data_IF_908486969786
#
_entry.id   IF_908486969786
#
_cell.length_a   1.000
_cell.length_b   1.000
_cell.length_c   1.000
_cell.angle_alpha   90.00
_cell.angle_beta   90.00
_cell.angle_gamma   90.00
#
_symmetry.space_group_name_H-M   'P 1'
#
loop_
_entity.id
_entity.type
_entity.pdbx_description
1 polymer ?
#
# COMPACT_ATOMS: atom_id res chain seq x y z
N UNK A 1 27.99 -51.79 31.28
CA UNK A 1 28.60 -50.38 31.84
C UNK A 1 28.58 -49.80 30.31
N UNK A 2 27.30 -49.77 29.85
CA UNK A 2 26.91 -48.66 29.05
C UNK A 2 27.60 -47.07 29.06
N UNK A 3 28.30 -46.43 28.57
CA UNK A 3 28.96 -45.04 28.25
C UNK A 3 27.78 -44.63 28.08
N UNK A 4 27.17 -43.86 29.05
CA UNK A 4 26.21 -42.89 28.77
C UNK A 4 26.90 -41.87 27.31
N UNK A 5 26.36 -41.85 26.64
CA UNK A 5 27.44 -40.60 25.37
C UNK A 5 26.74 -39.69 25.74
N UNK A 6 27.15 -39.01 26.47
CA UNK A 6 27.08 -37.32 26.89
C UNK A 6 26.43 -36.51 25.68
N UNK A 7 25.24 -36.31 25.57
CA UNK A 7 24.37 -36.13 24.87
C UNK A 7 25.63 -34.58 24.27
N UNK A 8 25.70 -34.07 23.03
CA UNK A 8 26.34 -33.07 22.36
C UNK A 8 25.51 -31.64 23.32
N UNK A 9 26.21 -30.62 22.99
CA UNK A 9 25.34 -29.61 23.14
C UNK A 9 24.65 -28.93 22.07
N UNK A 10 24.01 -28.17 22.16
CA UNK A 10 23.08 -27.68 21.52
C UNK A 10 22.91 -26.07 20.67
N UNK A 11 22.97 -25.66 19.94
CA UNK A 11 22.68 -24.46 19.72
C UNK A 11 21.53 -24.03 18.42
N UNK A 12 20.33 -23.62 19.35
CA UNK A 12 19.51 -23.23 18.17
C UNK A 12 18.92 -21.90 17.84
N UNK A 13 18.83 -21.68 16.46
CA UNK A 13 18.74 -20.26 15.96
C UNK A 13 17.82 -19.84 15.74
N UNK A 14 16.41 -19.25 16.17
CA UNK A 14 15.05 -19.04 16.27
C UNK A 14 14.82 -17.99 14.99
N UNK A 15 14.55 -18.20 13.86
CA UNK A 15 14.17 -17.43 13.25
C UNK A 15 12.47 -16.61 13.30
N UNK A 16 12.12 -15.42 13.48
CA UNK A 16 10.69 -14.95 13.47
C UNK A 16 10.56 -13.99 12.49
N UNK A 17 9.24 -14.76 12.32
CA UNK A 17 8.75 -13.19 11.19
C UNK A 17 8.07 -12.28 11.77
N UNK A 18 8.67 -10.78 11.73
CA UNK A 18 7.75 -9.36 12.55
C UNK A 18 6.51 -9.18 12.07
N UNK A 19 6.01 -9.91 11.07
CA UNK A 19 4.90 -9.84 10.25
C UNK A 19 3.82 -10.45 10.78
N UNK A 20 4.65 -11.36 11.96
CA UNK A 20 3.06 -12.99 13.05
C UNK A 20 3.25 -11.65 14.49
N UNK A 21 1.62 -12.35 14.68
CA UNK A 21 2.20 -11.70 16.08
C UNK A 21 3.03 -12.44 16.88
N UNK A 22 3.52 -11.47 17.73
CA UNK A 22 4.51 -11.91 18.94
C UNK A 22 3.83 -13.60 19.55
N UNK A 23 5.24 -14.24 19.70
CA UNK A 23 4.62 -15.75 20.48
C UNK A 23 3.99 -16.76 19.67
N UNK A 24 3.56 -16.16 18.64
CA UNK A 24 2.66 -17.26 17.45
C UNK A 24 4.18 -18.04 16.97
N UNK A 25 4.55 -19.08 17.82
CA UNK A 25 5.50 -19.69 17.02
C UNK A 25 5.27 -21.36 16.37
N UNK A 26 5.93 -22.19 16.08
CA UNK A 26 5.83 -23.33 15.53
C UNK A 26 5.84 -24.01 16.92
N UNK A 27 5.19 -24.92 16.96
CA UNK A 27 5.45 -26.35 18.19
C UNK A 27 6.79 -26.45 18.34
N UNK A 28 7.35 -27.20 17.51
CA UNK A 28 8.60 -27.36 17.63
C UNK A 28 9.73 -26.43 17.84
N UNK A 29 9.55 -24.69 17.83
CA UNK A 29 9.91 -23.67 18.12
C UNK A 29 9.85 -23.29 19.81
N UNK A 30 8.64 -23.76 20.25
CA UNK A 30 8.06 -23.64 21.51
C UNK A 30 8.86 -24.95 22.51
N UNK A 31 8.92 -25.73 21.76
CA UNK A 31 10.02 -27.23 22.42
C UNK A 31 11.36 -27.23 22.64
N UNK A 32 11.99 -26.40 21.53
CA UNK A 32 13.10 -25.79 21.72
C UNK A 32 13.55 -24.76 22.59
N UNK A 33 12.49 -23.43 23.16
CA UNK A 33 12.32 -22.68 24.01
C UNK A 33 12.77 -23.07 25.60
N UNK A 34 11.25 -24.30 25.33
CA UNK A 34 11.26 -25.19 26.73
C UNK A 34 12.62 -25.73 27.27
N UNK A 35 13.24 -26.57 26.20
CA UNK A 35 14.06 -27.40 26.58
C UNK A 35 15.85 -26.54 26.69
N UNK A 36 15.88 -25.17 26.11
CA UNK A 36 16.91 -24.80 26.29
C UNK A 36 17.66 -24.51 28.00
N UNK A 37 18.51 -24.66 27.71
CA UNK A 37 19.32 -24.52 29.70
C UNK A 37 19.47 -22.53 29.79
N UNK A 38 19.51 -21.66 28.45
CA UNK A 38 19.70 -21.11 28.40
C UNK A 38 19.23 -19.95 27.20
N UNK A 39 18.15 -18.78 27.03
CA UNK A 39 17.58 -18.31 26.12
C UNK A 39 18.09 -17.29 25.50
N UNK A 40 18.84 -16.89 24.88
CA UNK A 40 19.70 -15.55 24.53
C UNK A 40 19.29 -14.98 23.35
N UNK A 41 19.51 -13.56 23.45
CA UNK A 41 18.38 -12.31 22.18
C UNK A 41 19.79 -10.95 22.20
N UNK A 42 19.95 -10.58 21.35
CA UNK A 42 20.61 -9.38 21.21
C UNK A 42 19.99 -8.62 22.12
N UNK A 43 20.83 -7.42 22.77
CA UNK A 43 20.80 -6.40 23.04
C UNK A 43 20.40 -5.25 23.01
N UNK A 44 19.16 -4.79 22.97
CA UNK A 44 19.21 -3.36 22.03
C UNK A 44 20.18 -2.26 22.99
N UNK A 45 21.26 -1.59 22.08
CA UNK A 45 22.30 -0.71 22.29
C UNK A 45 21.60 0.49 22.68
N UNK A 46 22.35 0.69 24.00
CA UNK A 46 21.58 1.53 25.31
C UNK A 46 22.35 2.96 24.19
N UNK A 47 21.23 3.80 23.49
CA UNK A 47 21.35 5.12 22.88
C UNK A 47 21.38 5.33 22.15
N UNK A 48 20.78 4.23 20.75
CA UNK A 48 20.18 4.52 19.54
C UNK A 48 19.32 4.64 19.10
N UNK A 49 18.55 6.19 19.02
CA UNK A 49 17.97 6.54 18.24
C UNK A 49 17.10 5.70 17.00
N UNK A 50 16.13 4.94 17.17
CA UNK A 50 15.65 3.92 15.96
C UNK A 50 15.97 4.99 14.88
N UNK A 51 16.82 4.40 13.65
CA UNK A 51 17.13 5.58 12.24
C UNK A 51 18.05 4.98 11.77
N UNK A 52 18.65 3.70 11.10
CA UNK A 52 19.13 3.63 9.96
C UNK A 52 19.56 2.27 9.47
N UNK A 53 18.76 1.64 8.98
CA UNK A 53 19.05 0.45 8.38
C UNK A 53 20.26 1.26 6.96
N UNK A 54 21.14 1.00 6.88
CA UNK A 54 22.23 1.10 6.46
C UNK A 54 21.92 0.30 4.64
N UNK A 55 21.49 0.70 3.86
CA UNK A 55 21.18 0.74 2.30
C UNK A 55 22.59 -0.37 1.54
N UNK A 56 22.77 -1.32 0.87
CA UNK A 56 23.82 -1.78 0.24
C UNK A 56 24.16 -1.12 -0.98
N UNK A 57 25.28 -0.65 -0.69
CA UNK A 57 26.17 0.21 -1.51
C UNK A 57 26.44 -0.58 -2.81
N UNK A 58 25.94 0.01 -4.04
CA UNK A 58 25.93 -0.84 -5.25
C UNK A 58 27.24 0.09 -6.25
N UNK A 59 28.15 -0.68 -5.64
CA UNK A 59 29.28 -0.36 -6.67
C UNK A 59 30.77 -0.73 -6.63
N UNK A 60 30.76 -2.31 -7.08
CA UNK A 60 32.24 -2.95 -7.64
C UNK A 60 31.63 -4.27 -8.30
N UNK A 61 32.13 -3.74 -9.63
CA UNK A 61 32.89 -5.07 -9.81
C UNK A 61 31.49 -5.86 -11.32
N UNK A 62 32.25 -5.19 -12.92
CA UNK A 62 32.65 -5.99 -13.99
C UNK A 62 32.95 -4.33 -14.71
N UNK A 63 34.17 -3.94 -15.15
CA UNK A 63 35.01 -5.28 -16.15
C UNK A 63 34.29 -4.05 -17.39
N UNK A 64 35.52 -3.55 -18.20
CA UNK A 64 35.38 -2.50 -19.50
C UNK A 64 35.77 -2.81 -20.43
N UNK A 65 35.21 -2.25 -21.51
CA UNK A 65 35.82 -1.86 -22.94
C UNK A 65 35.14 -0.57 -23.79
N UNK A 66 36.46 0.18 -24.15
CA UNK A 66 36.78 0.89 -25.36
C UNK A 66 35.57 2.04 -25.99
N UNK A 67 36.49 3.38 -25.46
CA UNK A 67 36.47 4.50 -27.04
C UNK A 67 35.23 5.07 -27.15
N UNK A 68 35.42 6.54 -26.39
CA UNK A 68 35.01 7.92 -27.10
C UNK A 68 35.67 8.05 -28.90
N UNK A 69 35.43 9.05 -29.71
CA UNK A 69 35.25 10.27 -29.41
C UNK A 69 33.80 11.01 -29.63
N UNK A 70 33.53 11.87 -28.96
CA UNK A 70 32.63 13.37 -29.78
C UNK A 70 33.54 14.11 -30.86
N UNK A 71 32.83 15.22 -31.06
CA UNK A 71 31.61 15.84 -30.61
C UNK A 71 30.70 15.86 -31.91
N UNK A 72 29.17 16.62 -31.48
CA UNK A 72 29.01 17.66 -31.37
C UNK A 72 26.91 17.57 -31.64
N UNK A 73 26.77 18.84 -30.94
CA UNK A 73 25.41 19.71 -31.52
C UNK A 73 23.75 19.44 -31.18
N UNK A 74 23.05 19.74 -30.12
CA UNK A 74 22.13 20.34 -30.55
C UNK A 74 20.63 19.43 -29.47
N UNK A 75 20.65 20.51 -28.34
CA UNK A 75 19.57 20.63 -27.72
C UNK A 75 18.07 19.69 -27.32
N UNK A 76 17.70 19.75 -25.98
CA UNK A 76 16.29 20.31 -25.34
C UNK A 76 15.52 18.84 -25.55
N UNK A 77 15.51 18.42 -24.71
CA UNK A 77 13.98 17.99 -23.93
C UNK A 77 13.69 17.43 -22.39
N UNK A 78 13.02 18.27 -21.92
CA UNK A 78 13.24 18.61 -20.28
C UNK A 78 12.41 17.33 -19.47
N UNK A 79 13.12 17.14 -18.58
CA UNK A 79 13.18 15.89 -17.46
C UNK A 79 12.42 16.47 -15.90
N UNK A 80 11.39 16.96 -15.70
CA UNK A 80 11.38 17.36 -14.48
C UNK A 80 11.30 16.76 -13.18
N UNK A 81 12.90 17.24 -12.91
CA UNK A 81 13.30 16.18 -11.42
C UNK A 81 13.20 17.30 -10.27
N UNK A 82 12.50 17.26 -9.68
CA UNK A 82 12.46 17.89 -8.53
C UNK A 82 13.53 18.48 -7.70
N UNK A 83 13.72 19.74 -7.76
CA UNK A 83 14.49 20.35 -6.88
C UNK A 83 14.49 21.41 -5.56
N UNK A 84 14.18 21.31 -4.46
CA UNK A 84 14.39 22.02 -3.40
C UNK A 84 15.50 23.05 -2.93
N UNK A 85 14.93 23.95 -3.28
CA UNK A 85 15.95 24.91 -2.18
C UNK A 85 15.08 26.37 -2.44
N UNK A 86 15.03 27.10 -0.57
CA UNK A 86 14.92 28.52 -0.90
C UNK A 86 13.37 28.87 -1.05
N UNK A 87 12.87 29.59 0.35
CA UNK A 87 13.46 30.24 1.74
C UNK A 87 12.54 31.10 2.57
N UNK A 88 12.62 31.48 3.54
CA UNK A 88 12.42 32.43 4.24
C UNK A 88 12.52 32.32 6.00
N UNK A 89 13.80 33.13 6.56
CA UNK A 89 14.23 33.25 7.21
C UNK A 89 13.26 34.74 7.75
N UNK A 90 12.39 34.13 8.85
CA UNK A 90 11.49 34.71 10.63
C UNK A 90 11.93 35.14 11.40
N UNK A 91 13.10 35.72 11.87
CA UNK A 91 13.05 36.03 13.19
C UNK A 91 11.66 36.24 14.06
N UNK A 92 11.95 35.75 15.26
CA UNK A 92 11.50 35.75 16.78
C UNK A 92 12.35 35.96 17.69
N UNK A 93 12.11 36.98 17.80
CA UNK A 93 13.04 36.82 19.41
C UNK A 93 12.34 36.38 20.76
N UNK A 94 13.25 35.73 21.99
CA UNK A 94 12.74 34.60 22.91
C UNK A 94 13.00 35.82 23.62
N UNK A 95 12.51 36.48 25.06
CA UNK A 95 12.92 37.01 26.17
C UNK A 95 13.78 36.17 27.25
N UNK A 96 14.66 36.93 27.54
CA UNK A 96 15.76 36.54 29.10
C UNK A 96 14.88 36.35 29.84
N UNK A 97 14.86 35.03 30.93
CA UNK A 97 14.26 35.16 32.12
C UNK A 97 15.35 35.25 32.89
N UNK A 98 15.02 35.72 34.26
CA UNK A 98 15.38 36.20 35.54
C UNK A 98 16.49 34.90 35.94
N UNK A 99 18.13 34.98 36.79
CA UNK A 99 18.43 33.82 37.54
C UNK A 99 18.37 34.07 38.63
N UNK A 100 17.28 33.62 39.39
CA UNK A 100 17.38 33.37 40.75
C UNK A 100 16.59 32.09 40.99
N UNK A 101 16.98 30.80 41.06
CA UNK A 101 16.26 29.83 42.18
C UNK A 101 17.63 28.46 42.06
N UNK A 102 17.51 27.99 43.43
CA UNK A 102 19.13 26.82 43.89
C UNK A 102 18.06 26.03 43.13
N UNK A 103 19.11 25.35 42.15
CA UNK A 103 18.71 23.77 42.08
C UNK A 103 18.28 22.54 43.22
N UNK A 104 17.39 22.26 43.16
CA UNK A 104 16.91 21.47 43.93
C UNK A 104 17.45 19.91 43.15
N UNK A 105 18.33 19.19 43.69
CA UNK A 105 18.88 18.30 43.00
C UNK A 105 17.52 16.61 43.07
N UNK A 106 16.92 16.43 42.14
CA UNK A 106 16.23 15.84 42.23
C UNK A 106 17.29 14.16 41.96
N UNK A 107 17.44 13.29 42.73
CA UNK A 107 18.13 11.66 42.54
C UNK A 107 17.60 11.15 41.05
N UNK A 108 18.65 11.01 40.20
CA UNK A 108 18.58 10.29 38.80
C UNK A 108 17.56 9.65 38.40
N UNK A 109 16.76 9.35 37.74
CA UNK A 109 15.39 8.65 37.12
C UNK A 109 15.95 7.16 37.26
N UNK A 110 15.90 6.15 37.59
CA UNK A 110 15.44 5.17 38.28
C UNK A 110 15.48 4.43 36.16
N UNK A 111 16.90 3.77 36.64
CA UNK A 111 17.62 3.22 35.44
C UNK A 111 16.62 3.20 33.95
N UNK A 112 16.52 3.64 32.77
CA UNK A 112 16.00 3.25 31.87
C UNK A 112 15.74 2.34 31.33
N UNK A 113 14.36 1.84 31.37
CA UNK A 113 14.04 0.34 31.40
C UNK A 113 13.92 -0.14 30.25
N UNK A 114 14.67 -1.16 29.61
CA UNK A 114 15.74 -1.19 28.36
C UNK A 114 13.95 -1.72 27.31
N UNK A 115 13.37 -1.42 26.64
CA UNK A 115 12.54 -1.53 25.63
C UNK A 115 12.80 -3.20 24.57
N UNK A 116 12.21 -3.69 25.02
CA UNK A 116 12.82 -5.54 24.65
C UNK A 116 11.40 -5.14 22.90
N UNK A 117 12.39 -6.29 22.25
CA UNK A 117 11.30 -6.58 21.22
C UNK A 117 10.61 -7.69 21.51
N UNK A 118 9.70 -7.04 20.79
CA UNK A 118 8.11 -7.93 20.73
C UNK A 118 7.55 -9.13 21.14
N UNK A 119 8.55 -9.78 20.23
CA UNK A 119 9.01 -11.40 20.12
C UNK A 119 9.63 -11.81 21.46
N UNK A 120 10.30 -11.32 22.36
CA UNK A 120 11.37 -11.49 23.50
C UNK A 120 10.14 -10.88 23.96
N UNK A 121 9.69 -10.24 24.69
CA UNK A 121 8.73 -9.64 25.30
C UNK A 121 7.76 -11.05 25.35
N UNK A 122 7.01 -11.50 24.27
CA UNK A 122 6.15 -12.68 24.20
C UNK A 122 7.08 -14.12 25.14
N UNK A 123 8.00 -14.67 24.56
CA UNK A 123 8.90 -15.66 25.18
C UNK A 123 9.09 -15.37 26.85
N UNK A 124 9.31 -14.13 27.06
CA UNK A 124 9.22 -13.51 28.60
C UNK A 124 7.76 -13.54 29.16
N UNK A 125 6.77 -13.20 28.50
CA UNK A 125 5.86 -13.17 28.74
C UNK A 125 5.03 -14.58 29.20
N UNK A 126 5.70 -15.52 28.73
CA UNK A 126 5.35 -17.21 28.38
C UNK A 126 6.12 -17.70 29.61
N UNK A 127 6.59 -17.00 30.66
CA UNK A 127 7.55 -17.36 32.02
C UNK A 127 9.07 -17.77 31.75
N UNK A 128 9.19 -17.45 29.97
CA UNK A 128 10.79 -18.02 30.00
C UNK A 128 11.61 -17.02 30.58
N UNK A 129 13.23 -17.33 30.91
CA UNK A 129 13.89 -16.07 30.96
C UNK A 129 14.88 -15.82 29.59
N UNK A 130 14.92 -14.77 29.24
CA UNK A 130 15.84 -14.59 28.06
C UNK A 130 16.97 -13.38 28.56
N UNK A 131 17.78 -13.94 27.78
CA UNK A 131 19.40 -12.84 28.17
C UNK A 131 19.44 -12.49 27.23
N UNK A 132 19.34 -11.03 27.41
CA UNK A 132 20.09 -9.79 26.81
C UNK A 132 21.66 -9.93 26.58
N UNK A 133 22.44 -10.19 25.65
CA UNK A 133 23.71 -10.08 25.14
C UNK A 133 23.86 -8.78 24.43
N UNK A 134 24.52 -8.06 25.10
CA UNK A 134 25.20 -7.01 25.13
C UNK A 134 26.68 -6.95 24.09
N UNK A 135 26.48 -5.89 22.55
CA UNK A 135 27.90 -6.27 22.15
C UNK A 135 27.90 -6.63 20.66
N UNK A 136 28.70 -7.14 20.14
CA UNK A 136 27.99 -7.13 18.79
C UNK A 136 28.27 -8.91 18.22
N UNK A 137 28.55 -8.82 16.89
CA UNK A 137 28.90 -10.78 16.54
C UNK A 137 29.61 -11.99 17.41
N UNK A 138 30.17 -11.28 17.75
CA UNK A 138 31.24 -12.23 18.22
C UNK A 138 30.72 -12.43 19.83
N UNK A 139 30.76 -11.21 20.47
CA UNK A 139 29.69 -11.84 22.02
C UNK A 139 29.23 -12.05 21.48
N UNK A 140 27.49 -12.58 20.89
CA UNK A 140 26.59 -13.56 20.70
C UNK A 140 27.06 -14.84 20.07
N UNK A 141 27.92 -15.21 19.16
CA UNK A 141 28.66 -16.43 19.50
C UNK A 141 29.32 -16.76 20.62
N UNK A 142 29.59 -15.90 21.05
CA UNK A 142 30.66 -16.11 22.04
C UNK A 142 29.51 -17.09 23.39
N UNK A 143 28.79 -16.38 23.79
CA UNK A 143 27.66 -16.63 24.67
C UNK A 143 27.13 -17.57 24.32
N UNK A 144 26.82 -17.78 22.60
CA UNK A 144 26.06 -19.54 22.59
C UNK A 144 27.16 -20.48 22.34
N UNK A 145 28.33 -20.76 21.59
CA UNK A 145 29.31 -21.53 21.72
C UNK A 145 29.96 -22.10 23.24
N UNK A 146 30.14 -20.66 24.15
CA UNK A 146 30.54 -21.16 25.39
C UNK A 146 29.55 -22.63 25.97
N UNK A 147 28.19 -22.15 26.12
CA UNK A 147 27.30 -23.07 26.88
C UNK A 147 27.19 -24.19 26.01
N UNK A 148 27.20 -24.22 24.60
CA UNK A 148 26.74 -25.64 24.11
C UNK A 148 28.18 -26.52 24.10
N UNK A 149 29.27 -25.37 24.20
CA UNK A 149 30.71 -26.47 24.24
C UNK A 149 30.72 -27.18 25.74
N UNK A 150 29.85 -26.70 26.96
CA UNK A 150 30.02 -27.54 27.63
C UNK A 150 28.78 -28.66 28.09
N UNK A 151 28.05 -29.03 26.53
CA UNK A 151 27.03 -30.02 26.30
C UNK A 151 25.51 -29.70 26.81
N UNK A 152 25.48 -27.86 26.79
CA UNK A 152 24.13 -27.53 27.38
C UNK A 152 22.99 -27.44 26.16
N UNK A 153 22.16 -27.32 25.83
CA UNK A 153 21.19 -27.27 24.75
C UNK A 153 20.98 -25.42 25.23
N UNK A 154 21.10 -24.30 23.98
CA UNK A 154 21.06 -23.22 24.14
C UNK A 154 20.11 -22.54 22.76
N UNK A 155 18.95 -21.51 22.91
CA UNK A 155 18.36 -21.37 22.12
C UNK A 155 18.90 -19.40 21.76
N UNK A 156 18.97 -18.69 20.83
CA UNK A 156 18.88 -17.61 20.08
C UNK A 156 17.68 -17.40 19.31
N UNK A 157 16.95 -16.02 19.86
CA UNK A 157 15.91 -15.85 19.32
C UNK A 157 16.33 -14.19 18.41
N UNK A 158 16.70 -14.93 17.52
CA UNK A 158 17.29 -14.04 16.19
C UNK A 158 16.31 -12.33 15.93
N UNK A 159 17.11 -11.78 15.81
CA UNK A 159 16.65 -10.28 14.76
C UNK A 159 15.44 -9.91 13.90
N UNK A 160 15.01 -9.09 13.50
CA UNK A 160 13.71 -8.68 12.87
C UNK A 160 14.57 -9.19 11.38
N UNK A 161 15.70 -8.66 11.55
CA UNK A 161 16.35 -8.87 9.81
C UNK A 161 16.95 -10.03 9.70
N UNK A 162 17.15 -11.53 10.60
CA UNK A 162 17.29 -12.75 10.81
C UNK A 162 19.05 -12.39 11.26
N UNK A 163 19.51 -11.22 11.32
CA UNK A 163 21.55 -11.20 12.03
C UNK A 163 21.93 -11.98 11.18
N UNK A 164 21.89 -11.45 9.79
CA UNK A 164 23.04 -12.31 8.67
C UNK A 164 24.45 -12.17 8.86
N UNK A 165 24.64 -11.14 10.08
CA UNK A 165 26.00 -11.32 10.34
C UNK A 165 26.41 -12.21 11.34
N UNK A 166 25.78 -13.05 12.58
CA UNK A 166 25.68 -14.09 13.14
C UNK A 166 25.75 -15.60 12.35
N UNK A 167 24.34 -15.51 11.68
CA UNK A 167 24.62 -16.41 10.47
C UNK A 167 25.09 -16.78 9.86
N UNK A 168 26.46 -15.96 9.12
CA UNK A 168 27.44 -15.91 8.64
C UNK A 168 28.60 -16.66 9.40
N UNK A 169 28.29 -16.37 10.57
CA UNK A 169 29.84 -16.15 11.57
C UNK A 169 29.32 -18.07 12.00
N UNK A 170 28.47 -18.68 12.08
CA UNK A 170 27.86 -19.74 12.69
C UNK A 170 28.23 -20.77 11.08
N UNK A 171 27.85 -20.24 10.44
CA UNK A 171 28.47 -20.88 8.87
C UNK A 171 30.15 -21.33 8.64
N UNK A 172 30.63 -20.15 8.77
CA UNK A 172 32.20 -19.64 8.68
C UNK A 172 32.61 -20.76 10.06
N UNK A 173 32.31 -21.47 10.90
CA UNK A 173 32.76 -21.84 12.29
C UNK A 173 32.79 -23.40 11.49
N UNK A 174 31.34 -23.55 11.14
CA UNK A 174 30.84 -25.22 10.41
C UNK A 174 31.59 -25.86 9.32
N UNK A 175 31.86 -24.78 8.83
CA UNK A 175 32.63 -24.95 7.74
C UNK A 175 34.41 -24.69 8.07
N UNK A 176 34.99 -24.59 9.10
CA UNK A 176 36.09 -24.59 9.63
C UNK A 176 36.58 -26.04 10.83
N UNK A 177 35.23 -26.45 11.49
CA UNK A 177 35.12 -27.31 12.26
C UNK A 177 33.22 -28.03 11.74
N UNK A 178 34.02 -29.03 10.92
CA UNK A 178 33.08 -29.76 10.11
C UNK A 178 32.41 -30.83 11.55
N UNK A 179 32.56 -30.84 13.00
CA UNK A 179 32.18 -31.85 14.05
C UNK A 179 32.32 -30.86 15.25
N UNK A 180 31.69 -29.89 15.48
CA UNK A 180 31.88 -29.09 16.95
C UNK A 180 31.68 -30.28 17.86
N UNK A 181 31.81 -29.53 19.37
CA UNK A 181 31.14 -30.43 20.44
C UNK A 181 30.23 -30.04 20.58
N UNK A 182 29.18 -29.62 19.85
CA UNK A 182 27.35 -29.30 19.34
C UNK A 182 26.96 -29.62 18.26
N UNK A 183 25.73 -29.77 18.01
CA UNK A 183 25.17 -29.42 16.74
C UNK A 183 24.62 -27.88 17.26
N UNK A 184 24.61 -27.55 15.47
CA UNK A 184 23.59 -26.39 15.36
C UNK A 184 22.38 -26.25 14.52
N UNK A 185 21.22 -26.13 15.25
CA UNK A 185 19.78 -26.11 14.35
C UNK A 185 19.45 -24.69 13.95
N UNK A 186 18.71 -24.61 12.47
CA UNK A 186 18.33 -23.72 12.25
C UNK A 186 16.98 -23.67 12.56
N UNK A 187 16.18 -22.99 13.58
CA UNK A 187 14.30 -23.23 13.45
C UNK A 187 13.71 -21.96 12.97
N UNK A 188 12.24 -22.23 12.44
CA UNK A 188 11.77 -21.44 11.77
C UNK A 188 10.65 -21.50 12.92
N UNK A 189 10.66 -20.52 13.72
CA UNK A 189 9.49 -20.13 14.78
C UNK A 189 8.31 -19.42 14.13
N UNK A 190 8.40 -18.72 13.35
CA UNK A 190 7.53 -18.10 12.38
C UNK A 190 7.39 -17.59 10.99
N UNK A 191 6.79 -17.82 10.03
CA UNK A 191 7.38 -17.45 8.83
C UNK A 191 5.88 -16.77 7.97
N UNK A 192 6.57 -15.60 6.85
CA UNK A 192 5.85 -14.66 6.33
C UNK A 192 4.63 -15.89 5.44
N UNK A 193 3.63 -15.13 5.30
CA UNK A 193 2.44 -16.41 4.56
C UNK A 193 2.47 -14.57 3.19
N UNK A 194 1.98 -15.37 2.05
CA UNK A 194 1.74 -14.93 1.18
C UNK A 194 0.77 -13.14 1.55
N UNK A 195 1.33 -11.97 1.13
CA UNK A 195 0.77 -10.56 1.42
C UNK A 195 1.04 -10.12 2.88
N UNK A 196 1.88 -10.88 3.11
CA UNK A 196 2.78 -10.16 4.11
C UNK A 196 3.03 -8.84 4.41
N UNK A 197 3.28 -8.80 3.14
CA UNK A 197 4.10 -7.24 2.70
C UNK A 197 3.45 -6.11 2.89
N UNK A 198 2.08 -6.51 3.02
CA UNK A 198 1.13 -5.43 3.45
C UNK A 198 1.40 -4.74 4.60
N UNK A 199 1.60 -5.86 5.53
CA UNK A 199 1.67 -5.31 7.42
C UNK A 199 2.92 -4.21 7.38
N UNK A 200 4.40 -4.43 6.54
CA UNK A 200 5.42 -3.19 6.56
C UNK A 200 4.92 -1.78 5.86
N UNK A 201 4.05 -1.76 4.97
CA UNK A 201 2.87 -0.62 3.97
C UNK A 201 2.12 0.17 5.54
N UNK A 202 1.52 -0.66 6.51
CA UNK A 202 0.81 -0.35 6.83
C UNK A 202 1.82 0.47 8.16
N UNK A 203 2.31 -0.23 8.44
CA UNK A 203 3.69 0.36 9.41
C UNK A 203 4.60 1.31 9.33
N UNK A 204 5.00 1.46 7.67
CA UNK A 204 5.35 2.73 7.11
C UNK A 204 4.72 3.88 7.27
N UNK A 205 3.45 3.75 6.95
CA UNK A 205 2.64 4.86 6.76
C UNK A 205 2.13 5.29 7.78
N UNK A 206 1.61 4.28 8.95
CA UNK A 206 1.41 4.91 10.63
C UNK A 206 2.94 5.72 10.71
N UNK A 207 4.03 5.47 10.43
CA UNK A 207 5.52 5.87 10.92
C UNK A 207 5.38 7.08 9.86
N UNK A 208 5.00 7.19 8.63
CA UNK A 208 5.25 8.63 8.33
C UNK A 208 4.19 9.64 8.52
N UNK A 209 3.03 9.24 8.39
CA UNK A 209 1.68 9.66 9.14
C UNK A 209 2.28 10.43 10.38
N UNK A 210 2.81 10.12 10.99
CA UNK A 210 3.20 10.58 12.73
C UNK A 210 4.52 11.29 12.47
N UNK A 211 5.50 11.51 11.72
CA UNK A 211 6.61 11.94 11.95
C UNK A 211 6.63 12.66 10.12
N UNK A 212 6.49 12.90 9.88
CA UNK A 212 6.54 13.42 8.29
C UNK A 212 5.61 14.44 8.12
N UNK A 213 6.41 15.96 8.48
CA UNK A 213 5.02 17.37 8.00
C UNK A 213 3.92 17.46 7.20
N UNK A 214 4.65 16.77 5.96
CA UNK A 214 4.02 16.82 5.05
C UNK A 214 3.06 15.64 4.75
N UNK A 215 2.81 14.52 5.48
CA UNK A 215 2.66 13.31 5.81
C UNK A 215 0.85 13.52 6.56
N UNK A 216 1.39 14.57 7.63
CA UNK A 216 0.45 14.94 8.68
C UNK A 216 -0.65 16.21 7.94
N UNK A 217 -0.29 16.97 7.58
CA UNK A 217 -1.15 17.79 6.90
C UNK A 217 -2.04 17.13 5.68
N UNK A 218 -1.83 15.81 5.34
CA UNK A 218 -2.64 15.33 3.85
C UNK A 218 -4.38 15.15 4.78
N UNK A 219 -5.32 15.54 3.98
CA UNK A 219 -7.16 15.31 4.02
C UNK A 219 -6.91 14.59 3.07
N UNK A 220 -8.24 13.94 2.56
CA UNK A 220 -9.17 12.86 2.11
C UNK A 220 -9.21 13.72 0.50
N UNK A 221 -9.49 15.23 0.71
CA UNK A 221 -9.72 16.26 -0.35
C UNK A 221 -8.22 16.63 -0.82
N UNK A 222 -7.07 16.88 -0.30
CA UNK A 222 -5.66 16.91 -0.44
C UNK A 222 -4.89 15.95 -1.34
N UNK A 223 -5.77 14.41 -0.85
CA UNK A 223 -5.01 13.34 -1.54
C UNK A 223 -6.07 13.09 -2.82
N UNK A 224 -7.27 13.52 -3.41
CA UNK A 224 -8.11 13.35 -4.23
C UNK A 224 -7.14 13.87 -5.82
N UNK A 225 -6.17 14.25 -5.68
CA UNK A 225 -5.59 14.65 -6.94
C UNK A 225 -4.78 13.53 -7.79
N UNK A 226 -3.97 12.93 -6.82
CA UNK A 226 -3.11 12.21 -6.64
C UNK A 226 -3.94 10.59 -7.01
N UNK A 227 -4.50 10.36 -5.99
CA UNK A 227 -5.68 9.44 -6.52
C UNK A 227 -5.87 9.47 -7.90
N UNK A 228 -6.18 10.35 -8.96
CA UNK A 228 -6.60 10.17 -10.19
C UNK A 228 -5.24 9.98 -11.07
N UNK A 229 -4.06 10.83 -10.90
CA UNK A 229 -3.13 10.50 -11.58
C UNK A 229 -2.40 9.32 -11.54
N UNK A 230 -2.67 8.54 -10.19
CA UNK A 230 -2.23 7.20 -9.84
C UNK A 230 -3.08 6.26 -11.10
N UNK A 231 -4.65 6.41 -10.91
CA UNK A 231 -5.65 5.90 -11.64
C UNK A 231 -4.82 5.61 -13.16
N UNK A 232 -4.74 7.16 -13.80
CA UNK A 232 -4.39 7.25 -15.26
C UNK A 232 -3.06 6.46 -15.60
N UNK A 233 -2.23 6.62 -14.77
CA UNK A 233 -0.76 6.32 -14.80
C UNK A 233 -0.83 5.12 -14.35
N UNK A 234 -1.78 4.10 -14.07
CA UNK A 234 -2.26 2.61 -13.85
C UNK A 234 -2.50 1.97 -15.21
N UNK A 235 -4.03 2.86 -15.94
CA UNK A 235 -4.24 3.22 -17.18
C UNK A 235 -3.16 3.02 -18.31
N UNK A 236 -2.37 3.81 -18.33
CA UNK A 236 -1.14 4.13 -19.08
C UNK A 236 -0.30 2.83 -19.29
N UNK A 237 0.16 2.23 -18.23
CA UNK A 237 0.40 0.96 -18.19
C UNK A 237 -0.10 -0.07 -18.63
N UNK A 238 -1.30 -0.16 -18.21
CA UNK A 238 -2.16 -1.29 -18.76
C UNK A 238 -2.01 -1.22 -20.68
N UNK A 239 -2.48 0.59 -20.92
CA UNK A 239 -2.60 0.33 -22.60
C UNK A 239 -1.06 0.12 -22.95
N UNK A 240 -0.11 0.92 -22.30
CA UNK A 240 1.16 0.07 -22.97
C UNK A 240 1.46 -1.04 -22.84
N UNK A 241 0.64 -1.80 -21.98
CA UNK A 241 1.50 -3.62 -21.58
C UNK A 241 2.68 -3.82 -20.88
N UNK A 242 3.24 -2.48 -20.46
CA UNK A 242 4.52 -2.17 -19.36
C UNK A 242 4.08 -3.12 -18.26
N UNK A 243 5.17 -3.91 -18.09
CA UNK A 243 4.36 -4.82 -16.72
C UNK A 243 5.50 -4.19 -15.11
N UNK A 244 6.61 -3.67 -15.31
CA UNK A 244 7.19 -3.27 -14.13
C UNK A 244 6.73 -1.83 -14.00
N UNK A 245 6.44 -0.68 -15.36
CA UNK A 245 5.26 -0.06 -14.93
C UNK A 245 3.86 -0.19 -13.97
N UNK A 246 3.27 -0.98 -14.63
CA UNK A 246 2.19 -2.06 -14.42
C UNK A 246 2.38 -1.95 -12.17
N UNK A 247 3.50 -2.75 -12.30
CA UNK A 247 3.66 -3.01 -10.86
C UNK A 247 4.52 -1.69 -10.19
N UNK A 248 4.57 -0.49 -10.24
CA UNK A 248 4.78 0.78 -9.54
C UNK A 248 3.32 1.22 -9.27
N UNK A 249 2.63 1.43 -10.32
CA UNK A 249 1.46 2.53 -10.45
C UNK A 249 0.18 1.79 -9.48
N UNK A 250 0.44 0.48 -9.56
CA UNK A 250 -0.52 -0.75 -8.81
C UNK A 250 0.38 -0.22 -7.35
N UNK A 251 1.32 -0.02 -7.19
CA UNK A 251 1.77 0.29 -5.87
C UNK A 251 1.17 1.45 -5.17
N UNK A 252 1.42 2.70 -6.16
CA UNK A 252 1.17 3.92 -5.66
C UNK A 252 -0.44 4.23 -5.90
N UNK A 253 -2.01 3.14 -6.26
CA UNK A 253 -2.69 2.94 -6.51
C UNK A 253 -2.86 2.47 -4.74
N UNK A 254 -2.28 1.86 -4.49
CA UNK A 254 -2.21 0.64 -3.25
C UNK A 254 -1.90 2.00 -1.97
N UNK A 255 -0.40 2.81 -2.27
CA UNK A 255 -0.30 3.98 -1.37
C UNK A 255 -1.11 4.76 -1.08
N UNK A 256 -2.04 5.18 -1.93
CA UNK A 256 -3.60 5.87 -2.04
C UNK A 256 -4.39 5.34 -1.04
N UNK A 257 -5.10 4.03 -0.77
CA UNK A 257 -5.87 3.02 -0.44
C UNK A 257 -5.31 3.21 1.14
N UNK A 258 -3.57 2.80 1.09
CA UNK A 258 -3.49 2.77 2.41
C UNK A 258 -2.99 4.34 3.41
N UNK A 259 -3.10 5.27 2.52
CA UNK A 259 -2.87 7.04 3.39
C UNK A 259 -4.29 7.01 3.43
N UNK A 260 -5.25 7.40 2.12
CA UNK A 260 -6.95 7.37 2.97
C UNK A 260 -6.64 6.83 4.43
N UNK A 261 -7.24 5.36 4.00
CA UNK A 261 -7.21 4.69 5.71
C UNK A 261 -6.74 5.22 6.78
N UNK A 262 -5.14 5.47 6.73
CA UNK A 262 -4.55 5.94 7.68
C UNK A 262 -5.14 7.03 7.86
N UNK A 263 -5.67 8.48 7.70
CA UNK A 263 -6.20 10.10 7.46
C UNK A 263 -7.20 8.87 8.15
N UNK A 264 -8.34 8.58 7.83
CA UNK A 264 -10.01 7.87 8.38
C UNK A 264 -9.23 7.52 9.46
N UNK A 265 -8.24 6.90 10.34
CA UNK A 265 -8.23 6.48 12.00
C UNK A 265 -7.66 7.63 12.40
N UNK A 266 -7.53 8.70 12.18
CA UNK A 266 -7.17 9.73 12.64
C UNK A 266 -8.72 10.22 13.36
N UNK A 267 -9.93 9.85 12.84
CA UNK A 267 -11.22 10.39 13.10
C UNK A 267 -11.39 9.54 14.55
N UNK A 268 -10.29 8.47 14.93
CA UNK A 268 -10.85 7.65 16.53
C UNK A 268 -11.92 6.84 16.54
N UNK A 269 -13.06 6.88 17.42
CA UNK A 269 -14.02 6.00 16.76
C UNK A 269 -14.88 6.08 15.79
N UNK A 270 -15.16 7.35 15.35
CA UNK A 270 -16.16 7.61 14.29
C UNK A 270 -15.41 7.41 12.57
N UNK A 271 -13.89 6.94 13.03
CA UNK A 271 -12.85 6.44 11.86
C UNK A 271 -12.94 5.12 11.35
N UNK A 272 -12.43 4.85 10.44
CA UNK A 272 -11.86 2.85 9.90
C UNK A 272 -10.58 3.34 9.94
N UNK A 273 -10.03 2.27 10.05
CA UNK A 273 -8.68 1.22 9.74
C UNK A 273 -9.03 0.53 8.18
N UNK A 274 -7.66 0.57 7.49
CA UNK A 274 -7.12 -0.27 6.68
C UNK A 274 -7.60 -1.72 6.43
N UNK A 275 -8.03 -2.06 7.86
CA UNK A 275 -8.37 -3.50 8.09
C UNK A 275 -9.94 -3.08 7.49
N UNK A 276 -10.52 -2.26 8.01
CA UNK A 276 -11.88 -2.43 8.28
C UNK A 276 -12.05 -2.42 6.76
N UNK A 277 -11.63 -1.44 6.24
CA UNK A 277 -11.47 -1.57 4.38
C UNK A 277 -11.39 -2.95 3.62
N UNK A 278 -10.46 -3.14 4.22
CA UNK A 278 -9.94 -4.60 3.70
C UNK A 278 -10.98 -6.30 3.88
N UNK A 279 -11.48 -5.74 5.72
CA UNK A 279 -12.94 -6.89 5.79
C UNK A 279 -13.91 -6.56 5.10
N UNK A 280 -14.67 -5.37 4.74
CA UNK A 280 -15.77 -4.91 3.98
C UNK A 280 -15.82 -5.34 2.86
N UNK A 281 -14.32 -5.38 2.13
CA UNK A 281 -14.55 -5.86 0.74
C UNK A 281 -14.04 -7.78 0.56
N UNK A 282 -13.57 -8.15 1.44
CA UNK A 282 -13.49 -10.13 1.78
C UNK A 282 -14.68 -9.79 2.15
N UNK A 283 -15.46 -9.35 2.77
CA UNK A 283 -16.84 -10.28 3.44
C UNK A 283 -17.98 -9.73 2.33
N UNK A 284 -17.77 -8.73 1.18
CA UNK A 284 -18.57 -8.33 0.45
C UNK A 284 -18.33 -9.15 -0.68
N UNK A 285 -17.23 -9.78 -1.14
CA UNK A 285 -16.49 -10.54 -2.20
C UNK A 285 -17.18 -11.88 -1.75
N UNK A 286 -17.09 -12.63 -0.81
CA UNK A 286 -17.12 -13.71 0.14
C UNK A 286 -19.27 -13.82 -0.42
N UNK A 287 -19.58 -13.04 0.23
CA UNK A 287 -21.06 -12.61 -0.16
C UNK A 287 -21.66 -13.01 -1.36
N UNK A 288 -20.85 -12.27 -2.01
CA UNK A 288 -21.49 -11.78 -3.93
C UNK A 288 -20.89 -13.17 -4.82
N UNK A 289 -19.85 -13.90 -4.19
CA UNK A 289 -19.51 -14.62 -4.85
C UNK A 289 -19.86 -16.68 -4.20
N UNK A 290 -21.12 -16.58 -4.01
CA UNK A 290 -21.51 -18.23 -3.05
C UNK A 290 -21.26 -19.00 -4.49
N UNK A 291 -21.08 -19.21 -5.74
CA UNK A 291 -20.34 -19.91 -6.90
C UNK A 291 -19.20 -20.64 -6.13
N UNK A 292 -18.18 -19.44 -5.67
CA UNK A 292 -16.88 -19.51 -5.55
C UNK A 292 -16.92 -20.58 -3.69
N UNK A 293 -17.46 -19.79 -2.73
CA UNK A 293 -17.70 -19.63 -1.51
C UNK A 293 -18.68 -20.54 -0.60
N UNK A 294 -19.45 -20.87 -1.38
CA UNK A 294 -20.77 -21.32 -0.84
C UNK A 294 -21.22 -23.07 -1.90
N UNK A 295 -22.74 -22.65 -2.36
CA UNK A 295 -23.62 -23.98 -2.67
C UNK A 295 -23.86 -23.44 -4.09
N UNK A 296 -23.93 -22.04 -4.33
CA UNK A 296 -24.77 -21.90 -5.67
C UNK A 296 -23.95 -22.28 -6.73
N UNK A 297 -24.40 -22.96 -8.05
CA UNK A 297 -24.23 -23.41 -8.91
C UNK A 297 -24.23 -22.13 -10.03
N UNK A 298 -23.53 -22.14 -10.53
CA UNK A 298 -22.95 -21.08 -11.91
C UNK A 298 -22.37 -21.56 -13.27
N UNK A 299 -22.85 -21.67 -14.30
CA UNK A 299 -22.09 -22.53 -15.27
C UNK A 299 -21.45 -21.57 -16.57
N UNK A 300 -21.36 -20.53 -16.28
CA UNK A 300 -20.70 -19.41 -17.32
C UNK A 300 -20.54 -18.15 -16.83
N UNK A 301 -20.03 -17.27 -17.37
CA UNK A 301 -19.66 -15.68 -16.90
C UNK A 301 -21.31 -15.38 -16.76
N UNK A 302 -22.12 -15.17 -17.28
CA UNK A 302 -23.46 -14.72 -18.07
C UNK A 302 -24.13 -14.76 -16.63
N UNK A 303 -23.81 -16.14 -16.30
CA UNK A 303 -24.66 -16.83 -15.03
C UNK A 303 -24.32 -15.84 -13.75
N UNK A 304 -22.83 -16.05 -13.72
CA UNK A 304 -22.06 -15.44 -12.32
C UNK A 304 -22.31 -13.56 -12.37
N UNK A 305 -22.71 -12.91 -13.73
CA UNK A 305 -22.79 -11.16 -13.59
C UNK A 305 -24.85 -11.25 -13.35
N UNK A 306 -25.26 -12.56 -13.98
CA UNK A 306 -26.56 -12.28 -13.38
C UNK A 306 -27.01 -12.60 -11.81
N UNK A 307 -26.19 -13.57 -11.16
CA UNK A 307 -26.45 -13.99 -9.39
C UNK A 307 -25.89 -12.54 -9.39
N UNK A 308 -24.65 -11.88 -9.54
CA UNK A 308 -24.25 -10.71 -8.85
C UNK A 308 -24.97 -9.78 -8.64
N UNK A 309 -25.67 -9.36 -9.93
CA UNK A 309 -26.51 -8.06 -10.21
C UNK A 309 -27.99 -8.07 -8.90
N UNK A 310 -28.22 -9.51 -9.01
CA UNK A 310 -28.92 -10.40 -8.15
C UNK A 310 -29.05 -9.76 -6.01
N UNK A 311 -28.15 -10.03 -6.02
CA UNK A 311 -27.74 -10.27 -5.00
C UNK A 311 -27.26 -8.46 -4.27
N UNK A 312 -26.72 -7.80 -5.24
CA UNK A 312 -26.72 -6.51 -5.33
C UNK A 312 -27.77 -5.60 -5.31
N UNK A 313 -29.34 -6.21 -6.11
CA UNK A 313 -30.64 -5.50 -5.92
C UNK A 313 -31.03 -6.14 -4.58
N UNK A 314 -30.58 -6.74 -3.98
CA UNK A 314 -31.28 -7.09 -2.68
C UNK A 314 -30.71 -6.49 -1.30
N UNK A 315 -29.34 -6.42 -1.68
CA UNK A 315 -28.39 -5.16 -0.67
C UNK A 315 -29.01 -4.12 -0.69
N UNK A 316 -28.77 -3.46 -1.72
CA UNK A 316 -29.46 -1.60 -1.80
C UNK A 316 -30.98 -1.28 -2.21
N UNK A 317 -31.64 -1.06 -0.86
CA UNK A 317 -32.63 -0.73 -1.60
C UNK A 317 -32.90 0.69 -2.01
N UNK A 318 -32.52 1.01 -2.89
CA UNK A 318 -32.25 2.34 -4.07
C UNK A 318 -33.72 2.85 -4.03
N UNK A 319 -33.91 4.47 -3.77
CA UNK A 319 -35.04 4.77 -4.70
C UNK A 319 -34.75 5.30 -5.51
N UNK A 320 -34.00 5.20 -6.40
CA UNK A 320 -33.74 5.74 -7.92
C UNK A 320 -32.93 4.56 -8.84
N UNK A 321 -33.23 4.48 -10.35
CA UNK A 321 -31.71 3.66 -10.22
C UNK A 321 -30.24 4.21 -10.89
N UNK A 322 -30.57 5.48 -10.48
CA UNK A 322 -29.28 6.46 -10.65
C UNK A 322 -28.93 6.48 -9.98
N UNK A 323 -29.28 5.95 -8.31
CA UNK A 323 -28.24 6.15 -6.98
C UNK A 323 -27.24 4.91 -7.02
N UNK A 324 -26.01 6.14 -6.54
CA UNK A 324 -24.73 5.64 -6.61
C UNK A 324 -23.88 5.37 -8.00
N UNK A 325 -24.37 5.97 -8.91
CA UNK A 325 -23.23 6.65 -9.80
C UNK A 325 -22.61 7.90 -9.30
N UNK A 326 -20.74 7.47 -9.45
CA UNK A 326 -20.23 8.84 -9.18
C UNK A 326 -20.30 9.68 -10.10
N UNK A 327 -20.56 11.06 -9.88
CA UNK A 327 -20.24 12.34 -10.94
C UNK A 327 -19.66 12.88 -11.01
N UNK A 328 -18.60 11.89 -10.95
CA UNK A 328 -17.12 12.20 -11.12
C UNK A 328 -16.16 11.58 -12.10
N UNK A 329 -17.28 10.61 -12.49
CA UNK A 329 -16.51 9.70 -13.59
C UNK A 329 -16.18 10.94 -14.92
N UNK A 330 -15.19 10.03 -16.14
CA UNK A 330 -15.46 10.82 -17.22
C UNK A 330 -16.80 10.76 -17.82
N UNK A 331 -16.37 11.73 -19.06
CA UNK A 331 -17.95 11.99 -19.20
C UNK A 331 -18.50 10.64 -20.04
N UNK A 332 -17.65 10.17 -20.82
CA UNK A 332 -18.45 9.00 -21.54
C UNK A 332 -18.20 7.85 -20.75
N UNK A 333 -17.80 7.60 -19.56
CA UNK A 333 -18.13 6.62 -18.26
C UNK A 333 -19.39 6.74 -17.52
N UNK A 334 -19.25 8.38 -17.25
CA UNK A 334 -20.78 8.72 -16.63
C UNK A 334 -22.02 8.59 -18.00
N UNK A 335 -21.66 8.78 -18.94
CA UNK A 335 -23.06 8.52 -19.75
C UNK A 335 -23.56 7.17 -20.38
N UNK A 336 -22.13 6.29 -20.33
CA UNK A 336 -22.50 4.83 -20.17
C UNK A 336 -22.99 4.10 -19.16
N UNK A 337 -22.64 4.43 -18.00
CA UNK A 337 -23.29 4.06 -16.63
C UNK A 337 -24.55 4.70 -16.59
N UNK A 338 -25.34 5.77 -16.79
CA UNK A 338 -26.31 6.38 -16.98
C UNK A 338 -27.12 5.47 -17.94
N UNK A 339 -26.72 5.46 -18.89
CA UNK A 339 -27.28 4.61 -20.15
C UNK A 339 -27.80 3.21 -20.18
N UNK A 340 -27.02 2.35 -19.29
CA UNK A 340 -26.52 0.87 -18.91
C UNK A 340 -27.95 0.94 -17.56
N UNK A 341 -27.92 1.94 -16.67
CA UNK A 341 -28.71 2.24 -15.66
C UNK A 341 -30.31 2.36 -15.98
N UNK A 342 -30.77 3.17 -17.26
CA UNK A 342 -31.46 3.78 -17.76
C UNK A 342 -32.54 2.28 -18.43
N UNK A 343 -31.22 1.53 -19.02
CA UNK A 343 -32.29 0.32 -19.72
C UNK A 343 -33.11 -0.46 -18.77
N UNK A 344 -33.13 -0.47 -17.27
CA UNK A 344 -33.75 -0.77 -16.73
C UNK A 344 -35.84 -0.23 -16.37
N UNK A 345 -35.20 0.39 -17.16
CA UNK A 345 -37.18 1.50 -16.93
C UNK A 345 -37.27 1.93 -17.67
N UNK A 346 -36.18 2.71 -19.53
CA UNK A 346 -36.30 3.28 -20.04
C UNK A 346 -36.45 2.14 -21.41
N UNK A 347 -37.01 1.85 -22.51
CA UNK A 347 -36.86 1.06 -23.77
C UNK A 347 -35.60 1.67 -24.34
N UNK A 348 -34.89 0.67 -25.19
CA UNK A 348 -33.50 1.12 -25.61
C UNK A 348 -33.42 2.23 -26.94
N UNK A 349 -34.76 2.35 -27.41
CA UNK A 349 -35.31 3.20 -28.65
C UNK A 349 -35.80 4.06 -27.94
N UNK A 350 -35.96 4.48 -26.63
CA UNK A 350 -35.90 5.80 -25.97
C UNK A 350 -35.57 7.12 -26.39
N UNK A 351 -36.23 7.75 -27.02
CA UNK A 351 -35.71 9.38 -28.41
C UNK A 351 -34.76 9.86 -26.76
N UNK A 352 -33.82 9.95 -27.13
CA UNK A 352 -33.09 11.30 -26.44
C UNK A 352 -34.15 12.39 -26.41
N UNK A 353 -33.85 13.14 -24.90
CA UNK A 353 -34.73 14.06 -25.19
C UNK A 353 -34.36 15.31 -25.60
N UNK A 354 -35.60 15.75 -26.82
CA UNK A 354 -34.84 16.42 -27.68
C UNK A 354 -34.99 17.43 -26.83
N UNK A 355 -33.57 19.12 -27.33
CA UNK A 355 -33.87 20.07 -26.40
C UNK A 355 -34.90 20.77 -26.41
N UNK A 356 -35.42 21.23 -25.17
CA UNK A 356 -36.41 22.28 -24.29
C UNK A 356 -36.54 22.69 -25.40
N UNK A 357 -37.74 22.51 -26.10
CA UNK A 357 -37.76 23.66 -27.30
C UNK A 357 -38.57 24.88 -26.74
N UNK A 358 -38.15 25.95 -26.65
CA UNK A 358 -38.41 27.07 -26.05
C UNK A 358 -40.27 27.39 -26.81
N UNK A 359 -40.35 26.90 -27.17
CA UNK A 359 -41.95 27.24 -28.24
C UNK A 359 -42.86 26.37 -28.04
N UNK A 360 -42.94 25.12 -27.41
CA UNK A 360 -44.00 24.98 -26.75
C UNK A 360 -44.87 25.81 -25.56
N UNK A 361 -46.24 26.04 -26.38
CA UNK A 361 -46.93 27.15 -25.86
C UNK A 361 -47.37 27.14 -24.64
N UNK A 362 -47.29 27.65 -23.58
CA UNK A 362 -47.73 27.15 -21.91
C UNK A 362 -48.95 28.36 -22.26
N UNK A 363 -49.87 27.60 -21.86
CA UNK A 363 -51.27 28.04 -21.74
C UNK A 363 -51.25 28.65 -20.09
N UNK A 364 -50.60 30.01 -20.13
CA UNK A 364 -51.04 30.67 -18.96
C UNK A 364 -52.08 32.02 -19.08
N UNK A 365 -52.71 31.85 -18.16
CA UNK A 365 -53.62 32.99 -18.09
C UNK A 365 -53.31 34.26 -18.27
N UNK A 366 -54.56 35.11 -18.99
CA UNK A 366 -54.42 36.20 -19.76
C UNK A 366 -53.68 37.30 -19.07
N UNK A 367 -52.69 37.71 -18.36
CA UNK A 367 -52.16 38.94 -17.42
C UNK A 367 -50.43 38.79 -17.66
N UNK A 368 -50.13 37.89 -18.03
CA UNK A 368 -48.37 38.06 -17.85
C UNK A 368 -47.62 38.80 -18.99
N UNK A 369 -46.91 39.30 -18.82
CA UNK A 369 -45.92 40.58 -19.44
C UNK A 369 -45.52 39.19 -20.85
N UNK A 370 -45.41 40.48 -21.42
CA UNK A 370 -45.40 40.18 -23.25
C UNK A 370 -43.40 38.95 -23.18
N UNK A 371 -43.77 38.15 -24.09
CA UNK A 371 -43.04 37.17 -24.07
C UNK A 371 -41.55 37.50 -24.77
N UNK A 372 -41.26 38.81 -24.97
CA UNK A 372 -40.09 39.62 -25.60
C UNK A 372 -38.47 39.15 -24.70
N UNK A 373 -38.80 38.43 -23.73
CA UNK A 373 -37.40 38.77 -22.52
C UNK A 373 -36.88 36.74 -22.59
N UNK A 374 -37.58 35.64 -23.10
CA UNK A 374 -37.37 35.10 -23.38
C UNK A 374 -35.81 34.76 -23.92
N UNK A 375 -34.80 34.84 -23.09
CA UNK A 375 -33.01 34.38 -23.26
C UNK A 375 -33.09 33.81 -25.02
N UNK A 376 -32.85 34.07 -25.72
CA UNK A 376 -32.90 32.96 -26.99
C UNK A 376 -31.44 32.06 -26.87
N UNK A 377 -31.48 31.10 -26.90
CA UNK A 377 -29.66 30.50 -26.80
C UNK A 377 -29.20 30.90 -27.48
N UNK A 378 -27.80 31.58 -27.52
CA UNK A 378 -26.95 31.71 -28.60
C UNK A 378 -26.72 30.72 -29.65
N UNK A 379 -25.93 30.62 -30.95
CA UNK A 379 -26.00 29.76 -31.57
C UNK A 379 -24.47 28.20 -31.09
N UNK A 380 -24.18 29.41 -30.47
CA UNK A 380 -23.54 28.29 -29.59
C UNK A 380 -23.64 27.80 -28.60
N UNK A 381 -24.18 28.02 -28.21
CA UNK A 381 -25.75 27.39 -26.67
C UNK A 381 -26.18 25.59 -27.57
N UNK A 382 -26.61 26.14 -29.05
CA UNK A 382 -27.28 25.44 -29.78
C UNK A 382 -26.45 23.71 -29.92
N UNK A 383 -25.30 24.46 -30.57
CA UNK A 383 -24.15 23.83 -30.97
C UNK A 383 -23.55 22.82 -29.91
N UNK A 384 -23.51 23.20 -28.90
CA UNK A 384 -22.98 22.56 -27.66
C UNK A 384 -23.87 21.51 -27.26
N UNK A 385 -25.09 22.12 -27.44
CA UNK A 385 -26.05 20.90 -27.25
C UNK A 385 -26.07 19.69 -27.84
N UNK A 386 -26.26 20.47 -29.18
CA UNK A 386 -26.03 19.46 -30.76
C UNK A 386 -24.82 18.33 -30.72
N UNK A 387 -23.77 18.97 -30.09
CA UNK A 387 -22.49 17.78 -29.87
C UNK A 387 -23.25 17.32 -28.61
N UNK A 388 -22.85 17.58 -27.80
CA UNK A 388 -23.26 16.53 -26.45
C UNK A 388 -24.41 15.60 -26.78
N UNK A 389 -25.90 16.11 -27.32
CA UNK A 389 -26.83 14.69 -28.04
C UNK A 389 -25.94 13.77 -28.98
N UNK A 390 -24.91 14.04 -29.77
CA UNK A 390 -24.05 13.25 -31.06
C UNK A 390 -23.15 12.13 -29.92
N UNK A 391 -22.49 13.01 -28.83
CA UNK A 391 -21.54 12.09 -28.54
C UNK A 391 -21.65 11.10 -27.27
N UNK A 392 -23.15 11.74 -26.73
CA UNK A 392 -24.08 10.85 -26.28
C UNK A 392 -24.80 9.51 -27.24
N UNK A 393 -25.12 9.95 -28.17
CA UNK A 393 -25.38 8.90 -29.63
C UNK A 393 -24.44 7.86 -29.87
N UNK A 394 -23.01 8.12 -29.90
CA UNK A 394 -22.27 7.29 -29.85
C UNK A 394 -21.57 6.40 -28.78
N UNK A 395 -21.76 6.95 -27.53
CA UNK A 395 -21.91 6.07 -26.34
C UNK A 395 -23.12 5.30 -26.32
N UNK A 396 -24.56 4.99 -26.60
CA UNK A 396 -24.70 4.08 -27.06
C UNK A 396 -24.50 3.25 -27.75
N UNK A 397 -24.46 3.74 -29.02
CA UNK A 397 -23.78 2.79 -29.86
C UNK A 397 -22.35 1.91 -29.26
N UNK A 398 -21.99 2.98 -29.06
CA UNK A 398 -20.82 1.74 -28.45
C UNK A 398 -21.14 0.69 -27.59
N UNK A 399 -22.17 0.97 -26.77
CA UNK A 399 -22.57 -0.19 -25.34
C UNK A 399 -23.07 -0.81 -26.43
N UNK A 400 -24.58 -0.65 -27.34
CA UNK A 400 -24.73 -1.58 -28.30
C UNK A 400 -23.80 -2.70 -28.69
N UNK A 401 -22.68 -2.78 -29.28
CA UNK A 401 -21.58 -2.72 -29.75
C UNK A 401 -20.76 -3.66 -28.45
N UNK A 402 -21.22 -3.88 -27.28
CA UNK A 402 -20.04 -3.91 -26.52
C UNK A 402 -18.90 -3.23 -26.34
N UNK A 403 -18.63 -2.15 -26.75
CA UNK A 403 -17.32 -1.32 -26.90
C UNK A 403 -17.20 -0.16 -25.78
N UNK A 404 -16.56 -0.32 -24.81
CA UNK A 404 -16.38 1.10 -23.62
C UNK A 404 -15.73 1.77 -25.02
N UNK A 405 -16.74 3.03 -24.66
CA UNK A 405 -16.37 4.16 -25.35
C UNK A 405 -15.16 5.07 -24.95
N UNK A 406 -14.89 5.45 -23.79
CA UNK A 406 -13.73 6.20 -22.90
C UNK A 406 -12.75 5.19 -23.49
N UNK A 407 -12.73 4.06 -22.87
CA UNK A 407 -11.42 3.55 -23.70
C UNK A 407 -11.28 3.43 -25.08
N UNK A 408 -12.27 3.41 -25.97
CA UNK A 408 -12.01 3.69 -27.29
C UNK A 408 -11.51 5.07 -27.21
N UNK A 409 -11.82 5.66 -27.29
CA UNK A 409 -11.56 7.48 -27.59
C UNK A 409 -10.11 7.86 -27.09
N UNK A 410 -9.68 6.93 -25.53
CA UNK A 410 -8.17 6.97 -24.95
C UNK A 410 -6.93 6.06 -26.37
N UNK A 411 -7.66 5.29 -27.00
CA UNK A 411 -6.65 4.67 -27.58
C UNK A 411 -6.20 5.42 -29.14
N UNK A 412 -7.78 5.51 -29.56
CA UNK A 412 -7.86 6.81 -30.68
C UNK A 412 -7.08 8.10 -30.57
N UNK A 413 -6.70 8.35 -29.25
CA UNK A 413 -6.06 9.82 -28.53
C UNK A 413 -4.50 9.59 -28.56
N UNK A 414 -4.28 8.46 -28.58
CA UNK A 414 -2.83 7.65 -28.29
C UNK A 414 -2.99 7.49 -30.52
N UNK A 415 -3.64 6.90 -30.68
CA UNK A 415 -2.80 7.05 -32.08
C UNK A 415 -2.48 8.14 -32.80
N UNK A 416 -3.43 8.99 -32.85
CA UNK A 416 -3.37 10.77 -33.36
C UNK A 416 -2.06 11.10 -32.35
N UNK A 417 -1.40 11.06 -31.32
CA UNK A 417 -0.99 11.73 -30.69
C UNK A 417 0.70 10.90 -31.07
N UNK A 418 0.93 10.03 -31.52
CA UNK A 418 2.09 9.17 -32.24
C UNK A 418 1.65 9.63 -33.61
N UNK A 419 0.50 9.79 -34.19
CA UNK A 419 0.66 10.31 -35.84
C UNK A 419 1.23 11.72 -35.88
N UNK A 420 0.97 12.78 -34.70
CA UNK A 420 1.28 14.07 -34.68
C UNK A 420 3.09 13.86 -34.24
N UNK A 421 3.56 12.98 -33.35
CA UNK A 421 5.23 13.29 -33.01
C UNK A 421 5.65 12.33 -34.13
N UNK A 422 5.42 11.84 -35.40
CA UNK A 422 5.90 10.98 -36.08
C UNK A 422 6.03 12.34 -37.38
N UNK A 423 5.20 12.79 -37.88
CA UNK A 423 5.24 14.22 -38.07
C UNK A 423 5.70 15.31 -37.83
N UNK A 424 6.23 15.76 -36.91
CA UNK A 424 7.08 16.67 -36.10
C UNK A 424 9.02 16.37 -35.97
N UNK A 425 8.35 15.14 -36.00
CA UNK A 425 10.19 14.17 -36.46
C UNK A 425 10.70 14.21 -38.46
N UNK A 426 9.60 14.61 -39.15
CA UNK A 426 9.86 14.77 -40.70
C UNK A 426 9.55 16.17 -41.34
#
# INVERSE_FOLDING_TARGET
MTEDAAEAGRVTILLTSPRVAPGLLTRAAWQALEAAFAIGAAGTPAGGTAGSSSTPDPARGAAGASSTPDPAGGAAGSSSTLDLAGGAAGSSSTPAGDPSTPASSLPPPAGAERVLRADVQAVVGSGLAVTQVDGGVAEHWGWLSAAASAGRAVAWLAGDDGEPGLLRVVADQLAREPRPAYDVEILHGSYDVPGSRLIDLVRVMDRLRRNCPWDQEQTHESLAKYLLEETYETLEAIDTGDRDHLREELGDLLLQVAFHSRVAEDDGDEGFTIDDVAGGIVEKLIRRHPHVFGTVAAADAAAVEANWETIKAAEKQRSSVLEGIPLALPALALADKVLGRATKILPTDAPTPAPADASAPVNAPADAPSPADAVTPSDAGRDAERIGQQLLAIVREARAAGVDAEQALRTAVAALTDQIRAAENT
#
